data_IF_879049411429
#
_entry.id   IF_879049411429
#
_cell.length_a   1.000
_cell.length_b   1.000
_cell.length_c   1.000
_cell.angle_alpha   90.00
_cell.angle_beta   90.00
_cell.angle_gamma   90.00
#
_symmetry.space_group_name_H-M   'P 1'
#
loop_
_entity.id
_entity.type
_entity.pdbx_description
1 polymer ?
#
# COMPACT_ATOMS: atom_id res chain seq x y z
N UNK A 1 57.86 15.63 -7.29
CA UNK A 1 56.40 15.31 -6.43
C UNK A 1 55.97 14.28 -7.94
N UNK A 2 55.68 13.34 -7.58
CA UNK A 2 55.27 12.30 -8.61
C UNK A 2 53.74 13.10 -8.74
N UNK A 3 53.41 13.02 -10.80
CA UNK A 3 51.97 13.26 -10.60
C UNK A 3 50.88 12.53 -10.15
N UNK A 4 49.44 13.17 -9.75
CA UNK A 4 48.81 12.42 -9.15
C UNK A 4 48.37 11.65 -10.02
N UNK A 5 47.40 11.00 -9.47
CA UNK A 5 46.76 9.95 -10.59
C UNK A 5 45.30 10.36 -10.80
N UNK A 6 44.47 10.19 -11.65
CA UNK A 6 43.27 11.32 -12.22
C UNK A 6 42.29 10.26 -11.50
N UNK A 7 41.20 11.13 -10.68
CA UNK A 7 40.24 10.23 -9.58
C UNK A 7 39.40 9.55 -10.54
N UNK A 8 38.69 8.38 -10.25
CA UNK A 8 37.87 7.20 -10.71
C UNK A 8 37.05 7.97 -11.18
N UNK A 9 36.33 7.33 -12.69
CA UNK A 9 35.25 7.76 -12.74
C UNK A 9 34.07 7.02 -12.21
N UNK A 10 32.92 8.54 -12.12
CA UNK A 10 31.69 7.86 -11.27
C UNK A 10 30.95 6.73 -11.80
N UNK A 11 30.38 5.75 -11.11
CA UNK A 11 29.57 4.77 -11.83
C UNK A 11 28.49 5.29 -12.50
N UNK A 12 28.18 4.12 -13.56
CA UNK A 12 27.05 4.19 -14.21
C UNK A 12 25.82 4.50 -13.69
N UNK A 13 25.31 5.67 -13.73
CA UNK A 13 23.73 5.66 -13.43
C UNK A 13 23.25 4.76 -14.29
N UNK A 14 22.27 3.99 -13.14
CA UNK A 14 21.15 3.06 -13.36
C UNK A 14 20.19 3.48 -14.59
N UNK A 15 19.83 2.58 -15.18
CA UNK A 15 18.50 2.99 -16.13
C UNK A 15 17.31 3.28 -15.55
N UNK A 16 16.61 4.53 -15.70
CA UNK A 16 15.61 4.62 -15.61
C UNK A 16 14.75 3.59 -15.94
N UNK A 17 13.55 3.03 -14.34
CA UNK A 17 12.94 2.05 -14.12
C UNK A 17 11.71 2.16 -15.09
N UNK A 18 11.46 0.58 -15.75
CA UNK A 18 10.18 0.87 -16.94
C UNK A 18 9.17 1.34 -16.30
N UNK A 19 8.59 2.33 -17.47
CA UNK A 19 7.37 2.88 -17.11
C UNK A 19 6.28 1.33 -17.09
N UNK A 20 5.25 1.34 -16.21
CA UNK A 20 4.23 0.48 -16.32
C UNK A 20 3.78 0.23 -17.52
N UNK A 21 3.72 -0.90 -17.97
CA UNK A 21 2.84 -1.48 -18.97
C UNK A 21 1.50 -1.09 -19.22
N UNK A 22 1.21 -0.38 -20.54
CA UNK A 22 0.04 -0.06 -20.77
C UNK A 22 -0.97 -1.17 -20.53
N UNK A 23 -2.06 -1.32 -19.99
CA UNK A 23 -3.57 -2.23 -19.30
C UNK A 23 -2.80 -3.18 -18.58
N UNK A 24 -1.29 -2.93 -17.83
CA UNK A 24 -1.37 -3.83 -16.44
C UNK A 24 -1.71 -3.01 -15.54
N UNK A 25 -1.50 -3.69 -14.33
CA UNK A 25 -1.84 -3.20 -12.87
C UNK A 25 -0.11 -3.23 -12.25
N UNK A 26 0.48 -2.21 -11.87
CA UNK A 26 1.77 -2.08 -11.08
C UNK A 26 2.34 -1.52 -9.18
N UNK A 27 2.75 -1.85 -8.85
CA UNK A 27 2.86 -1.61 -7.84
C UNK A 27 4.34 -0.60 -7.59
N UNK A 28 4.49 0.34 -6.75
CA UNK A 28 5.89 0.70 -6.03
C UNK A 28 6.10 0.79 -4.66
N UNK A 29 7.22 -0.47 -4.61
CA UNK A 29 7.20 -0.60 -3.31
C UNK A 29 6.97 -2.06 -2.90
N UNK A 30 7.00 -2.83 -1.64
CA UNK A 30 7.07 -4.64 -1.34
C UNK A 30 5.82 -4.98 -1.72
N UNK A 31 5.04 -4.06 -1.68
CA UNK A 31 3.34 -5.25 -2.32
C UNK A 31 3.29 -5.81 -3.80
N UNK A 32 2.86 -7.17 -3.19
CA UNK A 32 2.41 -8.03 -4.51
C UNK A 32 1.41 -8.15 -5.18
N UNK A 33 1.47 -7.97 -6.24
CA UNK A 33 1.06 -8.09 -7.79
C UNK A 33 0.39 -9.43 -7.94
N UNK A 34 -0.47 -10.24 -8.05
CA UNK A 34 -0.96 -11.66 -7.96
C UNK A 34 -2.12 -12.46 -8.74
N UNK A 35 -2.51 -12.96 -8.45
CA UNK A 35 -3.60 -13.98 -9.48
C UNK A 35 -3.51 -13.45 -11.06
N UNK A 36 -2.38 -13.26 -11.32
CA UNK A 36 -2.09 -13.21 -12.85
C UNK A 36 -2.33 -11.73 -13.40
N UNK A 37 -2.39 -10.28 -12.42
CA UNK A 37 -3.01 -9.42 -12.43
C UNK A 37 -3.60 -8.82 -12.07
N UNK A 38 -4.69 -9.48 -11.04
CA UNK A 38 -6.37 -9.18 -10.81
C UNK A 38 -6.50 -9.16 -8.81
N UNK A 39 -5.39 -9.54 -8.37
CA UNK A 39 -5.45 -8.96 -7.12
C UNK A 39 -3.73 -8.63 -6.46
N UNK A 40 -3.73 -7.81 -5.67
CA UNK A 40 -2.56 -7.36 -5.29
C UNK A 40 -2.96 -7.59 -3.17
N UNK A 41 -1.87 -7.71 -2.81
CA UNK A 41 -1.83 -8.54 -1.19
C UNK A 41 -0.48 -7.20 -0.28
N UNK A 42 -0.52 -7.38 0.74
CA UNK A 42 0.10 -6.74 1.49
C UNK A 42 1.11 -7.42 1.34
N UNK A 43 2.99 -7.41 1.76
CA UNK A 43 4.20 -8.11 1.83
C UNK A 43 4.16 -9.25 2.82
N UNK A 44 4.47 -10.06 2.63
CA UNK A 44 3.71 -11.37 3.01
C UNK A 44 3.01 -12.29 3.20
N UNK A 45 1.95 -11.44 2.76
CA UNK A 45 0.43 -11.97 3.07
C UNK A 45 0.63 -13.59 2.92
N UNK A 46 -0.03 -14.55 3.42
CA UNK A 46 -0.67 -14.61 4.35
C UNK A 46 0.12 -14.14 5.76
N UNK A 47 1.28 -14.53 5.74
CA UNK A 47 2.07 -13.68 7.16
C UNK A 47 2.16 -12.45 7.62
N UNK A 48 2.48 -12.36 9.09
CA UNK A 48 2.74 -10.95 9.02
C UNK A 48 3.27 -10.21 8.39
N UNK A 49 2.67 -8.58 7.99
CA UNK A 49 3.53 -7.64 7.29
C UNK A 49 4.45 -7.46 7.87
N UNK A 50 5.79 -6.43 7.02
CA UNK A 50 6.79 -6.02 7.80
C UNK A 50 5.94 -4.26 8.28
N UNK A 51 7.07 -4.00 9.27
CA UNK A 51 6.51 -2.58 9.94
C UNK A 51 7.11 -1.81 9.05
N UNK A 52 6.87 -0.38 8.72
CA UNK A 52 7.47 1.04 8.62
C UNK A 52 7.87 0.74 7.01
N UNK A 53 7.02 0.04 6.05
CA UNK A 53 6.99 0.24 4.60
C UNK A 53 5.65 0.81 4.49
N UNK A 54 5.47 1.08 3.06
CA UNK A 54 4.32 1.53 2.30
C UNK A 54 4.25 1.16 0.96
N UNK A 55 3.53 1.13 0.21
CA UNK A 55 3.37 0.83 -1.32
C UNK A 55 2.50 1.29 -2.02
N UNK A 56 2.08 2.03 -3.22
CA UNK A 56 1.34 2.38 -4.11
C UNK A 56 1.08 1.36 -5.11
N UNK A 57 -0.62 0.68 -5.23
CA UNK A 57 -0.54 -0.17 -6.44
C UNK A 57 -1.53 1.09 -7.56
N UNK A 58 -1.09 1.20 -9.09
CA UNK A 58 -1.58 1.97 -9.88
C UNK A 58 -2.20 1.59 -11.13
N UNK A 59 -3.15 2.11 -11.71
CA UNK A 59 -3.64 1.57 -12.98
C UNK A 59 -4.38 1.01 -13.00
N UNK A 60 -5.12 0.92 -11.71
CA UNK A 60 -6.21 0.06 -11.36
C UNK A 60 -7.68 0.26 -12.30
N UNK A 61 -8.33 -0.97 -12.31
CA UNK A 61 -9.43 -0.73 -12.98
C UNK A 61 -10.70 -0.25 -12.26
N UNK A 62 -11.52 0.87 -12.91
CA UNK A 62 -12.75 1.53 -12.08
C UNK A 62 -14.05 0.21 -11.99
N UNK A 63 -13.54 -0.09 -11.11
CA UNK A 63 -14.56 -1.64 -11.05
C UNK A 63 -14.53 -1.58 -8.92
N UNK A 64 -15.37 -1.94 -8.77
CA UNK A 64 -15.48 -2.33 -7.28
C UNK A 64 -14.54 -3.72 -6.54
N UNK A 65 -13.77 -3.42 -5.75
CA UNK A 65 -12.40 -3.91 -4.89
C UNK A 65 -13.47 -5.00 -4.44
N UNK A 66 -12.91 -6.34 -4.60
CA UNK A 66 -13.20 -7.70 -3.79
C UNK A 66 -12.40 -7.97 -2.71
N UNK A 67 -12.69 -7.55 -1.52
CA UNK A 67 -11.97 -8.17 -0.19
C UNK A 67 -11.69 -9.15 0.12
N UNK A 68 -11.26 -9.95 -0.54
CA UNK A 68 -10.52 -11.73 0.34
C UNK A 68 -10.16 -11.86 1.89
N UNK A 69 -9.64 -10.83 1.98
CA UNK A 69 -8.71 -10.79 3.67
C UNK A 69 -8.33 -9.32 3.42
N UNK A 70 -8.66 -8.84 5.11
CA UNK A 70 -8.32 -8.02 5.18
C UNK A 70 -8.44 -7.87 6.99
N UNK A 71 -7.19 -7.66 7.24
CA UNK A 71 -6.54 -7.91 8.68
C UNK A 71 -5.44 -7.06 9.05
N UNK A 72 -5.68 -5.42 9.28
CA UNK A 72 -5.05 -4.77 9.75
C UNK A 72 -4.95 -4.22 11.06
N UNK A 73 -3.82 -3.49 11.73
CA UNK A 73 -3.98 -2.97 12.38
C UNK A 73 -4.54 -1.68 12.99
N UNK A 74 -5.53 -1.59 14.02
CA UNK A 74 -5.99 -1.02 14.30
C UNK A 74 -6.67 -0.54 15.64
N UNK A 75 -6.77 0.76 15.64
CA UNK A 75 -7.36 0.96 17.13
C UNK A 75 -8.41 0.04 17.81
N UNK A 76 -8.15 -0.04 19.39
CA UNK A 76 -9.28 -0.87 20.36
C UNK A 76 -10.87 -0.51 20.49
N UNK A 77 -11.55 -1.89 20.83
CA UNK A 77 -12.73 -1.24 20.72
C UNK A 77 -13.06 -0.32 21.77
N UNK A 78 -13.56 0.96 21.62
CA UNK A 78 -14.15 2.09 22.34
C UNK A 78 -12.71 3.25 22.39
N UNK A 79 -11.79 3.24 21.66
CA UNK A 79 -11.03 4.75 21.58
C UNK A 79 -11.93 5.76 20.13
N UNK A 80 -13.00 5.20 19.73
CA UNK A 80 -13.57 6.33 18.19
C UNK A 80 -13.64 7.67 18.91
N UNK A 81 -13.53 8.23 20.24
CA UNK A 81 -13.51 9.46 20.39
C UNK A 81 -12.63 10.40 20.21
N UNK A 82 -11.53 10.29 19.32
CA UNK A 82 -10.19 11.49 18.83
C UNK A 82 -10.98 11.02 16.93
N UNK A 83 -11.93 11.99 16.69
CA UNK A 83 -11.45 12.89 15.23
C UNK A 83 -9.71 13.22 15.12
N UNK A 84 -9.31 12.19 14.12
CA UNK A 84 -7.91 12.24 14.09
C UNK A 84 -7.49 13.11 12.69
N UNK A 85 -8.36 13.04 11.88
CA UNK A 85 -8.28 13.52 10.39
C UNK A 85 -9.18 14.51 10.29
N UNK A 86 -10.03 15.06 11.06
CA UNK A 86 -11.03 16.08 11.08
C UNK A 86 -12.77 16.11 10.15
N UNK A 87 -12.87 14.86 9.26
CA UNK A 87 -13.83 14.54 9.13
C UNK A 87 -15.28 14.41 9.79
N UNK A 88 -15.34 14.05 10.94
CA UNK A 88 -16.39 13.88 11.67
C UNK A 88 -16.74 12.20 11.86
N UNK A 89 -15.61 11.77 11.52
CA UNK A 89 -16.21 10.05 11.26
C UNK A 89 -15.06 9.65 12.56
N UNK A 90 -15.18 9.28 14.21
CA UNK A 90 -13.64 8.63 14.18
C UNK A 90 -13.36 7.06 13.88
N UNK A 91 -14.26 6.29 13.65
CA UNK A 91 -13.95 5.21 13.14
C UNK A 91 -13.57 4.76 11.53
N UNK A 92 -13.06 5.93 10.81
CA UNK A 92 -12.23 5.91 10.10
C UNK A 92 -10.76 6.34 9.96
N UNK A 93 -10.46 6.62 11.73
CA UNK A 93 -9.19 7.40 11.39
C UNK A 93 -8.18 6.95 11.21
N UNK A 94 -7.89 5.41 11.47
CA UNK A 94 -7.04 4.06 10.93
C UNK A 94 -5.71 5.08 11.39
N UNK A 95 -5.07 5.37 12.66
CA UNK A 95 -4.19 5.67 13.64
C UNK A 95 -3.02 5.19 13.18
N UNK A 96 -2.56 3.81 12.70
CA UNK A 96 -1.40 3.12 12.85
C UNK A 96 -1.36 2.64 11.40
N UNK A 97 -2.19 1.50 11.35
CA UNK A 97 -1.96 0.83 9.45
C UNK A 97 -2.93 0.87 8.53
N UNK A 98 -2.86 1.39 7.24
CA UNK A 98 -4.04 1.41 6.59
C UNK A 98 -3.71 1.28 5.21
N UNK A 99 -4.77 1.37 4.50
CA UNK A 99 -5.05 1.30 3.03
C UNK A 99 -6.16 2.17 2.49
N UNK A 100 -5.28 3.16 2.21
CA UNK A 100 -5.81 4.44 1.31
C UNK A 100 -6.79 3.77 -0.19
N UNK A 101 -8.02 4.02 -0.39
CA UNK A 101 -8.38 4.31 -1.54
C UNK A 101 -9.08 5.38 -1.57
N UNK A 102 -9.60 5.88 -3.00
CA UNK A 102 -10.26 7.40 -2.65
C UNK A 102 -9.93 8.39 -1.18
N UNK A 103 -9.00 8.17 -0.95
CA UNK A 103 -8.40 9.22 0.27
C UNK A 103 -9.31 8.79 1.53
N UNK A 104 -9.66 7.48 1.35
CA UNK A 104 -10.47 7.04 2.58
C UNK A 104 -9.68 5.72 3.06
N UNK A 105 -9.26 6.28 4.57
CA UNK A 105 -8.16 5.02 4.98
C UNK A 105 -9.11 4.01 5.71
N UNK A 106 -9.42 3.04 5.48
CA UNK A 106 -9.28 1.57 5.43
C UNK A 106 -8.59 0.37 6.42
N UNK A 107 -8.40 -0.12 7.89
CA UNK A 107 -7.72 -0.73 9.13
C UNK A 107 -8.74 -1.29 9.55
N UNK A 108 -8.17 -2.16 10.86
CA UNK A 108 -9.25 -3.27 11.46
C UNK A 108 -9.24 -4.53 10.29
N UNK A 109 -10.66 -5.01 10.33
CA UNK A 109 -11.28 -6.39 9.59
C UNK A 109 -12.09 -5.70 8.47
N UNK A 110 -12.61 -4.53 8.34
CA UNK A 110 -13.51 -4.04 7.54
C UNK A 110 -12.39 -3.09 6.53
N UNK A 111 -12.23 -3.76 5.45
CA UNK A 111 -11.61 -3.05 4.45
C UNK A 111 -12.77 -2.63 3.27
N UNK A 112 -11.75 -2.15 2.36
CA UNK A 112 -12.52 -1.52 1.10
C UNK A 112 -13.46 -2.26 0.01
N UNK A 113 -13.90 -2.77 0.55
CA UNK A 113 -15.01 -3.90 -0.32
C UNK A 113 -15.81 -2.95 -1.27
N UNK A 114 -16.34 -3.87 -2.65
CA UNK A 114 -16.96 -2.68 -3.00
C UNK A 114 -16.73 -1.59 -4.03
N UNK A 115 -16.09 -0.89 -3.05
CA UNK A 115 -15.41 0.59 -3.36
C UNK A 115 -14.41 0.60 -4.55
N UNK A 116 -14.78 1.72 -5.66
CA UNK A 116 -14.36 1.68 -6.91
C UNK A 116 -13.35 2.85 -7.11
N UNK A 117 -11.92 2.43 -6.88
CA UNK A 117 -11.01 2.99 -7.23
C UNK A 117 -10.44 4.50 -8.50
N UNK A 118 -11.33 5.65 -7.59
CA UNK A 118 -11.54 6.61 -9.19
C UNK A 118 -10.60 7.16 -9.45
N UNK A 119 -8.84 7.48 -8.63
CA UNK A 119 -8.10 7.71 -9.48
C UNK A 119 -7.15 6.83 -9.66
N UNK A 120 -7.36 5.52 -10.02
CA UNK A 120 -7.11 4.43 -10.49
C UNK A 120 -6.19 3.68 -9.37
N UNK A 121 -5.87 4.08 -8.16
CA UNK A 121 -4.56 3.96 -7.12
C UNK A 121 -5.21 3.19 -5.23
N UNK A 122 -4.59 2.54 -5.56
CA UNK A 122 -4.61 2.03 -3.66
C UNK A 122 -3.54 2.03 -2.95
N UNK A 123 -3.00 2.73 -1.79
CA UNK A 123 -1.63 3.10 -1.09
C UNK A 123 -1.94 2.37 0.12
N UNK A 124 -0.47 1.80 0.37
CA UNK A 124 -0.50 0.79 1.76
C UNK A 124 0.78 1.19 2.44
N UNK A 125 -0.35 1.64 3.87
CA UNK A 125 0.92 2.37 4.81
C UNK A 125 0.82 1.63 6.45
N UNK A 126 2.31 0.92 6.87
CA UNK A 126 2.25 0.33 8.12
C UNK A 126 3.46 1.26 8.83
N UNK A 127 2.99 0.88 10.24
CA UNK A 127 3.31 2.22 11.17
C UNK A 127 4.69 1.40 12.04
N UNK A 128 5.31 1.53 13.25
CA UNK A 128 6.35 0.88 13.51
C UNK A 128 6.13 -0.60 14.66
N UNK A 129 5.13 -0.79 14.78
CA UNK A 129 4.76 -2.10 15.57
C UNK A 129 3.53 -3.00 15.45
N UNK A 130 3.51 -4.01 15.95
CA UNK A 130 1.99 -4.86 15.58
C UNK A 130 2.03 -5.18 14.62
N UNK A 131 2.82 -5.88 13.65
CA UNK A 131 1.61 -6.28 11.98
C UNK A 131 0.75 -7.25 12.51
N UNK A 132 -0.28 -7.75 11.76
CA UNK A 132 -1.39 -8.66 11.67
C UNK A 132 -1.23 -9.08 10.46
N UNK A 133 -2.37 -10.35 9.92
CA UNK A 133 -1.91 -11.03 8.64
C UNK A 133 -2.00 -10.25 7.43
N UNK A 134 -2.51 -8.69 7.23
CA UNK A 134 -2.49 -8.20 6.05
C UNK A 134 -4.05 -8.54 5.50
N UNK A 135 -3.75 -8.05 4.12
CA UNK A 135 -4.54 -7.55 3.14
C UNK A 135 -4.62 -8.51 2.07
N UNK A 136 -5.53 -8.92 1.09
CA UNK A 136 -5.89 -9.59 0.19
C UNK A 136 -7.06 -8.79 -0.85
N UNK A 137 -7.04 -8.03 -1.88
CA UNK A 137 -8.07 -6.99 -2.40
C UNK A 137 -7.43 -7.44 -3.67
N UNK A 138 -8.90 -8.06 -4.44
CA UNK A 138 -8.99 -7.89 -5.90
C UNK A 138 -9.44 -7.53 -6.85
N UNK A 139 -9.73 -7.45 -8.19
CA UNK A 139 -10.70 -6.00 -9.15
C UNK A 139 -11.00 -7.18 -9.93
N UNK A 140 -12.40 -7.85 -10.16
CA UNK A 140 -12.73 -8.71 -11.46
C UNK A 140 -12.94 -8.12 -12.56
#
# INVERSE_FOLDING_TARGET
QPPSLPPPLPPPSLPPLAPCPLGDVCTTGPCLITDGGSCATSPNFPNLYPVNEGCTIYSLPPVGLDVIAFDVEAEGPGTYYYDYDGDGDPTNDCRYDYLIVNGVKYCGTSGPAGVVPSDGTMTWVSDAIVPTSGWKVCWP
#
